data_IF_098802965181
#
_entry.id   IF_098802965181
#
_cell.length_a   1.000
_cell.length_b   1.000
_cell.length_c   1.000
_cell.angle_alpha   90.00
_cell.angle_beta   90.00
_cell.angle_gamma   90.00
#
_symmetry.space_group_name_H-M   'P 1'
#
loop_
_entity.id
_entity.type
_entity.pdbx_description
1 polymer ?
#
# COMPACT_ATOMS: atom_id res chain seq x y z
N UNK A 1 33.22 -0.72 -2.48
CA UNK A 1 31.87 -1.41 -1.59
C UNK A 1 31.29 -0.85 -2.06
N UNK A 2 30.10 -0.36 -2.53
CA UNK A 2 28.38 0.27 -2.69
C UNK A 2 27.95 -0.12 -1.24
N UNK A 3 27.71 1.03 -0.40
CA UNK A 3 26.73 0.75 0.33
C UNK A 3 25.16 0.21 -0.31
N UNK A 4 24.86 -0.95 0.07
CA UNK A 4 23.93 -1.33 -0.42
C UNK A 4 22.63 -1.37 0.62
N UNK A 5 22.83 0.23 1.03
CA UNK A 5 22.03 0.88 2.01
C UNK A 5 20.45 0.55 1.90
N UNK A 6 20.06 0.09 0.34
CA UNK A 6 18.11 -0.27 0.37
C UNK A 6 18.01 -1.93 0.02
N UNK A 7 19.08 -2.88 0.01
CA UNK A 7 19.05 -3.96 -0.43
C UNK A 7 17.66 -4.82 0.71
N UNK A 8 17.06 -4.19 1.42
CA UNK A 8 15.77 -4.68 2.49
C UNK A 8 14.91 -3.90 2.68
N UNK A 9 14.31 -2.66 1.95
CA UNK A 9 13.12 -2.27 1.96
C UNK A 9 12.22 -3.27 1.17
N UNK A 10 10.66 -3.51 1.40
CA UNK A 10 9.48 -3.80 0.93
C UNK A 10 8.83 -2.81 1.31
N UNK A 11 7.91 -2.76 0.30
CA UNK A 11 6.93 -1.68 0.57
C UNK A 11 5.31 -2.87 -0.05
N UNK A 12 4.34 -2.45 0.85
CA UNK A 12 3.14 -3.15 0.27
C UNK A 12 1.80 -2.28 1.07
N UNK A 13 1.32 -1.77 -0.02
CA UNK A 13 -0.22 -1.30 0.26
C UNK A 13 -1.41 -2.06 -0.33
N UNK A 14 -2.33 -2.16 0.74
CA UNK A 14 -3.24 -2.59 0.45
C UNK A 14 -4.61 -1.30 0.23
N UNK A 15 -5.59 -1.61 -0.97
CA UNK A 15 -6.46 -0.22 -0.84
C UNK A 15 -7.69 -0.80 -1.30
N UNK A 16 -8.74 0.00 -0.67
CA UNK A 16 -10.25 -0.39 -0.63
C UNK A 16 -11.72 0.58 -1.00
N UNK A 17 -12.41 0.33 -1.56
CA UNK A 17 -13.71 1.63 -1.99
C UNK A 17 -12.68 2.21 -2.40
N UNK A 18 -12.07 1.46 -4.02
CA UNK A 18 -11.10 2.67 -4.81
C UNK A 18 -12.44 3.69 -5.86
N UNK A 19 -11.80 4.67 -6.46
CA UNK A 19 -12.68 5.50 -7.05
C UNK A 19 -13.53 5.02 -8.08
N UNK A 20 -14.70 5.05 -8.75
CA UNK A 20 -15.44 4.29 -9.30
C UNK A 20 -14.88 4.73 -10.45
N UNK A 21 -14.53 5.94 -11.20
CA UNK A 21 -13.81 5.83 -12.75
C UNK A 21 -12.92 5.71 -12.54
N UNK A 22 -11.97 5.23 -11.63
CA UNK A 22 -10.13 4.59 -11.43
C UNK A 22 -10.80 3.35 -11.96
N UNK A 23 -11.57 2.47 -10.93
CA UNK A 23 -11.92 1.22 -11.24
C UNK A 23 -12.41 0.72 -12.67
N UNK A 24 -13.41 1.30 -12.92
CA UNK A 24 -14.04 1.24 -14.62
C UNK A 24 -12.89 0.87 -15.75
N UNK A 25 -11.75 1.85 -15.24
CA UNK A 25 -10.51 0.85 -16.26
C UNK A 25 -10.60 -0.37 -16.08
N UNK A 26 -10.42 -1.00 -15.05
CA UNK A 26 -9.80 -2.64 -15.17
C UNK A 26 -11.40 -3.65 -15.57
N UNK A 27 -12.36 -2.78 -16.41
CA UNK A 27 -13.02 -4.09 -17.08
C UNK A 27 -13.07 -4.32 -18.22
N UNK A 28 -13.09 -5.26 -18.76
CA UNK A 28 -12.92 -5.19 -20.19
C UNK A 28 -13.84 -5.11 -20.96
N UNK A 29 -13.65 -4.06 -22.15
CA UNK A 29 -14.46 -3.44 -22.49
C UNK A 29 -15.34 -4.33 -23.67
N UNK A 30 -15.97 -4.27 -24.24
CA UNK A 30 -17.06 -5.50 -24.90
C UNK A 30 -16.17 -5.01 -26.43
N UNK A 31 -16.17 -6.45 -26.83
CA UNK A 31 -15.34 -5.97 -28.72
C UNK A 31 -13.92 -5.80 -28.66
N UNK A 32 -13.09 -5.03 -27.99
CA UNK A 32 -11.44 -4.67 -27.53
C UNK A 32 -10.68 -5.52 -28.06
N UNK A 33 -10.54 -6.04 -29.61
CA UNK A 33 -9.07 -7.30 -29.57
C UNK A 33 -7.78 -6.05 -28.97
N UNK A 34 -7.57 -4.93 -29.13
CA UNK A 34 -6.45 -3.71 -28.71
C UNK A 34 -6.08 -4.75 -27.42
N UNK A 35 -4.54 -4.81 -27.46
CA UNK A 35 -3.37 -5.62 -26.98
C UNK A 35 -4.16 -5.53 -25.57
N UNK A 36 -3.48 -6.16 -24.70
CA UNK A 36 -3.34 -6.00 -23.44
C UNK A 36 -2.61 -4.65 -22.38
N UNK A 37 -2.25 -3.50 -23.19
CA UNK A 37 -1.44 -2.39 -22.76
C UNK A 37 -2.13 -1.26 -22.25
N UNK A 38 -3.59 -1.31 -22.67
CA UNK A 38 -4.45 -0.28 -22.44
C UNK A 38 -5.02 0.40 -21.25
N UNK A 39 -5.10 -0.98 -20.01
CA UNK A 39 -5.22 -0.70 -18.97
C UNK A 39 -4.31 0.19 -17.94
N UNK A 40 -2.49 -0.55 -18.22
CA UNK A 40 -1.68 -0.10 -17.53
C UNK A 40 -1.69 1.49 -18.18
N UNK A 41 -2.05 2.02 -19.11
CA UNK A 41 -1.55 3.25 -19.76
C UNK A 41 -3.29 4.53 -19.20
N UNK A 42 -4.19 3.59 -19.53
CA UNK A 42 -5.29 4.51 -18.81
C UNK A 42 -5.42 4.93 -17.14
N UNK A 43 -4.79 3.67 -16.65
CA UNK A 43 -4.55 3.51 -15.07
C UNK A 43 -3.52 4.44 -14.59
N UNK A 44 -3.04 4.94 -15.58
CA UNK A 44 -1.28 5.86 -14.93
C UNK A 44 -0.52 4.60 -14.37
N UNK A 45 -0.39 3.15 -14.16
CA UNK A 45 -0.02 1.88 -13.70
C UNK A 45 1.79 2.07 -14.31
N UNK A 46 1.67 2.50 -15.40
CA UNK A 46 3.57 2.94 -16.07
C UNK A 46 3.82 3.88 -15.46
N UNK A 47 3.49 5.25 -14.60
CA UNK A 47 3.71 6.22 -14.27
C UNK A 47 4.13 5.74 -13.06
N UNK A 48 4.20 4.49 -11.56
CA UNK A 48 4.52 4.52 -10.35
C UNK A 48 5.80 4.12 -10.10
N UNK A 49 6.42 3.47 -11.78
CA UNK A 49 7.95 3.63 -11.46
C UNK A 49 8.14 3.24 -13.32
N UNK A 50 8.45 4.21 -13.51
CA UNK A 50 8.53 4.54 -15.23
C UNK A 50 9.58 4.51 -15.70
N UNK A 51 10.58 3.64 -15.12
CA UNK A 51 11.94 2.94 -15.68
C UNK A 51 11.53 0.90 -15.63
N UNK A 52 10.11 0.59 -14.91
CA UNK A 52 10.02 -0.65 -14.82
C UNK A 52 9.76 -0.87 -16.42
N UNK A 53 9.62 -2.83 -16.91
CA UNK A 53 9.39 -3.28 -17.94
C UNK A 53 8.11 -3.61 -17.38
N UNK A 54 7.15 -3.45 -17.30
CA UNK A 54 5.84 -4.10 -17.80
C UNK A 54 5.45 -4.90 -18.06
N UNK A 55 5.23 -6.11 -17.63
CA UNK A 55 4.51 -7.78 -17.73
C UNK A 55 2.66 -7.59 -17.09
N UNK A 56 1.94 -6.90 -17.93
CA UNK A 56 0.49 -6.98 -17.46
C UNK A 56 -0.23 -8.08 -18.24
N UNK A 57 -2.01 -8.12 -17.32
CA UNK A 57 -2.47 -9.41 -17.61
C UNK A 57 -4.17 -8.71 -17.57
N UNK A 58 -5.05 -8.77 -18.07
CA UNK A 58 -5.91 -8.19 -18.30
C UNK A 58 -7.17 -9.47 -17.91
N UNK A 59 -7.95 -9.63 -17.14
CA UNK A 59 -8.97 -10.44 -16.57
C UNK A 59 -10.10 -10.15 -17.28
N UNK A 60 -10.84 -11.72 -17.53
CA UNK A 60 -12.45 -11.48 -18.28
C UNK A 60 -13.62 -11.98 -16.86
N UNK A 61 -14.46 -11.33 -16.83
CA UNK A 61 -14.81 -9.92 -17.35
C UNK A 61 -14.26 -9.01 -17.37
N UNK A 62 -13.21 -8.94 -15.57
CA UNK A 62 -12.79 -7.54 -15.35
C UNK A 62 -11.82 -8.00 -14.37
N UNK A 63 -10.60 -7.29 -14.28
CA UNK A 63 -9.83 -7.50 -13.04
C UNK A 63 -8.75 -7.65 -13.95
N UNK A 64 -7.22 -6.73 -13.17
CA UNK A 64 -6.33 -6.70 -14.01
C UNK A 64 -5.21 -7.27 -12.69
N UNK A 65 -3.73 -7.69 -13.48
CA UNK A 65 -2.70 -7.93 -12.64
C UNK A 65 -1.07 -7.52 -13.09
N UNK A 66 -0.50 -7.60 -12.53
CA UNK A 66 0.93 -7.01 -13.75
C UNK A 66 2.39 -6.87 -12.94
N UNK A 67 3.14 -7.13 -13.36
CA UNK A 67 4.80 -7.80 -12.54
C UNK A 67 5.42 -6.47 -13.51
N UNK A 68 6.17 -5.40 -12.67
CA UNK A 68 7.20 -4.58 -13.09
C UNK A 68 8.76 -4.74 -12.49
N UNK A 69 9.64 -5.18 -13.85
CA UNK A 69 11.05 -5.25 -12.93
C UNK A 69 11.92 -3.91 -13.70
N UNK A 70 13.13 -4.23 -12.89
CA UNK A 70 14.18 -3.20 -13.24
C UNK A 70 15.10 -3.67 -12.48
N UNK A 71 16.38 -4.21 -13.10
CA UNK A 71 17.48 -4.41 -12.70
C UNK A 71 16.71 -5.97 -11.31
N UNK A 72 16.60 -5.93 -10.30
CA UNK A 72 16.95 -6.33 -8.75
C UNK A 72 15.59 -5.61 -8.40
N UNK A 73 14.91 -4.33 -8.94
CA UNK A 73 14.13 -3.84 -8.43
C UNK A 73 12.81 -4.98 -9.17
N UNK A 74 11.62 -4.61 -8.12
CA UNK A 74 10.63 -5.33 -8.79
C UNK A 74 9.29 -4.83 -7.94
N UNK A 75 7.86 -5.09 -8.66
CA UNK A 75 7.21 -4.58 -8.19
C UNK A 75 5.91 -5.53 -8.75
N UNK A 76 4.50 -5.54 -7.78
CA UNK A 76 3.57 -5.59 -8.78
C UNK A 76 2.20 -5.19 -8.13
N UNK A 77 1.27 -5.33 -9.40
CA UNK A 77 -0.29 -4.66 -8.88
C UNK A 77 -1.09 -5.76 -8.96
N UNK A 78 -2.48 -6.02 -8.46
CA UNK A 78 -3.14 -6.72 -8.60
C UNK A 78 -4.38 -5.43 -7.95
N UNK A 79 -5.82 -6.13 -8.77
CA UNK A 79 -6.59 -5.16 -8.76
C UNK A 79 -8.42 -5.92 -9.03
N UNK A 80 -9.19 -5.85 -8.23
CA UNK A 80 -10.46 -5.89 -8.23
C UNK A 80 -11.36 -5.24 -7.89
N UNK A 81 -11.72 -4.41 -9.24
CA UNK A 81 -12.43 -3.39 -9.65
C UNK A 81 -14.19 -3.02 -9.33
N UNK A 82 -14.57 -5.04 -8.62
CA UNK A 82 -16.17 -4.44 -8.25
C UNK A 82 -16.08 -3.85 -7.42
N UNK A 83 -17.45 -2.75 -7.71
CA UNK A 83 -18.00 -1.86 -6.99
C UNK A 83 -17.94 -1.69 -5.33
N UNK A 84 -18.85 -3.27 -5.45
CA UNK A 84 -19.18 -3.75 -3.90
C UNK A 84 -17.96 -3.74 -2.92
N UNK A 85 -17.15 -4.49 -3.18
CA UNK A 85 -15.75 -4.79 -2.98
C UNK A 85 -14.64 -4.92 -3.13
N UNK A 86 -14.27 -3.63 -3.97
CA UNK A 86 -13.34 -3.23 -4.70
C UNK A 86 -11.85 -3.20 -3.86
N UNK A 87 -10.75 -3.68 -4.24
CA UNK A 87 -9.64 -3.77 -3.92
C UNK A 87 -8.50 -3.53 -5.03
N UNK A 88 -7.46 -2.87 -4.63
CA UNK A 88 -6.31 -3.07 -5.38
C UNK A 88 -5.02 -3.50 -4.10
N UNK A 89 -3.99 -4.23 -4.65
CA UNK A 89 -3.03 -3.89 -3.90
C UNK A 89 -1.64 -3.56 -4.76
N UNK A 90 -0.58 -3.20 -3.92
CA UNK A 90 0.32 -2.38 -4.52
C UNK A 90 1.66 -3.10 -3.97
N UNK A 91 2.68 -3.79 -4.19
CA UNK A 91 3.79 -4.11 -3.90
C UNK A 91 5.44 -3.79 -4.26
N UNK A 92 6.29 -3.30 -3.67
CA UNK A 92 7.90 -2.88 -4.44
C UNK A 92 8.50 -3.85 -3.69
N UNK A 93 9.46 -4.09 -4.33
CA UNK A 93 10.97 -4.55 -3.73
C UNK A 93 12.29 -4.39 -4.43
N UNK A 94 13.49 -3.97 -3.45
CA UNK A 94 14.44 -3.77 -4.50
C UNK A 94 14.77 -2.00 -4.50
N UNK A 95 13.73 -1.33 -4.77
CA UNK A 95 13.70 -0.07 -5.34
C UNK A 95 14.88 0.93 -4.40
N UNK A 96 15.20 1.93 -4.90
CA UNK A 96 16.21 2.90 -4.33
C UNK A 96 14.92 4.24 -3.84
N UNK A 97 14.73 3.83 -2.82
CA UNK A 97 14.06 4.78 -1.73
C UNK A 97 14.64 6.31 -1.67
N UNK A 98 15.90 6.53 -1.42
CA UNK A 98 16.76 7.49 -1.40
C UNK A 98 16.39 8.68 -3.00
N UNK A 99 16.50 7.93 -4.36
CA UNK A 99 16.58 8.30 -5.03
C UNK A 99 14.89 8.38 -5.26
N UNK A 100 13.90 7.51 -5.40
CA UNK A 100 12.28 7.48 -5.38
C UNK A 100 11.62 8.33 -4.62
N UNK A 101 12.11 8.02 -3.19
CA UNK A 101 11.40 8.59 -2.12
C UNK A 101 10.36 7.78 -1.66
N UNK A 102 9.91 7.45 -0.83
CA UNK A 102 8.57 6.70 -0.32
C UNK A 102 7.23 7.55 -0.69
N UNK A 103 7.45 8.39 -0.37
CA UNK A 103 5.93 9.46 -0.21
C UNK A 103 5.38 9.70 -1.28
N UNK A 104 6.51 10.28 -2.69
CA UNK A 104 5.88 10.37 -3.69
C UNK A 104 5.60 9.17 -4.50
N UNK A 105 6.52 8.14 -4.00
CA UNK A 105 5.83 6.44 -4.98
C UNK A 105 4.73 6.66 -4.55
N UNK A 106 4.59 6.25 -2.97
CA UNK A 106 2.84 6.07 -2.40
C UNK A 106 2.26 6.79 -3.08
N UNK A 107 2.12 8.43 -3.50
CA UNK A 107 1.56 9.34 -4.04
C UNK A 107 0.91 8.77 -5.45
N UNK A 108 2.07 8.80 -6.19
CA UNK A 108 1.56 7.51 -7.65
C UNK A 108 0.54 6.33 -7.62
N UNK A 109 1.12 5.59 -6.91
CA UNK A 109 -0.09 4.86 -6.69
C UNK A 109 -1.26 5.25 -5.99
N UNK A 110 -1.48 5.77 -5.33
CA UNK A 110 -2.83 6.13 -5.03
C UNK A 110 -3.87 7.44 -6.19
N UNK A 111 -2.91 7.41 -7.17
CA UNK A 111 -3.02 8.21 -8.23
C UNK A 111 -3.74 7.36 -9.32
N UNK A 112 -3.45 6.13 -8.84
CA UNK A 112 -3.83 5.21 -10.07
C UNK A 112 -5.24 4.46 -9.06
N UNK A 113 -5.67 4.91 -8.35
CA UNK A 113 -7.00 4.20 -7.25
C UNK A 113 -7.97 4.83 -6.60
N UNK A 114 -6.84 6.26 -5.82
CA UNK A 114 -7.76 7.12 -5.10
C UNK A 114 -8.70 6.48 -4.20
N UNK A 115 -8.51 5.48 -3.55
CA UNK A 115 -8.96 4.22 -2.49
C UNK A 115 -9.63 5.33 -1.59
N UNK A 116 -10.77 4.60 -0.72
CA UNK A 116 -11.27 5.36 0.44
C UNK A 116 -10.50 5.13 1.64
N UNK A 117 -9.80 3.88 1.63
CA UNK A 117 -8.84 3.77 2.50
C UNK A 117 -8.13 2.46 2.50
N UNK A 118 -6.63 2.73 2.94
CA UNK A 118 -5.73 2.39 2.58
C UNK A 118 -4.62 1.55 4.02
N UNK A 119 -3.85 0.53 3.37
CA UNK A 119 -3.08 0.85 4.69
C UNK A 119 -1.42 0.67 4.34
N UNK A 120 -0.61 1.04 4.50
CA UNK A 120 1.24 0.91 4.46
C UNK A 120 1.66 -0.26 5.05
N UNK A 121 2.25 -1.26 4.59
CA UNK A 121 3.52 -2.52 5.54
C UNK A 121 4.69 -1.93 4.66
N UNK A 122 5.57 -1.69 5.78
CA UNK A 122 6.82 -1.27 5.37
C UNK A 122 8.03 -2.32 6.00
N UNK A 123 8.64 -3.07 5.13
CA UNK A 123 9.32 -4.15 6.06
C UNK A 123 10.81 -3.62 5.90
N UNK A 124 11.36 -3.10 7.11
CA UNK A 124 12.77 -2.53 6.80
C UNK A 124 13.77 -2.94 7.94
N UNK A 125 15.07 -2.28 7.71
CA UNK A 125 16.16 -2.58 8.87
C UNK A 125 15.77 -2.00 9.85
N UNK A 126 15.85 -2.45 11.16
CA UNK A 126 15.75 -1.14 12.56
C UNK A 126 15.86 -0.15 12.34
N UNK A 127 17.70 -0.02 12.25
CA UNK A 127 18.11 1.61 12.53
C UNK A 127 17.34 2.72 10.79
N UNK A 128 16.74 1.78 10.26
CA UNK A 128 16.05 3.10 9.62
C UNK A 128 14.73 2.94 9.84
N UNK A 129 14.21 2.21 11.19
CA UNK A 129 12.78 2.45 11.24
C UNK A 129 12.85 3.81 12.00
N UNK A 130 13.46 4.68 12.72
CA UNK A 130 13.19 6.12 13.18
C UNK A 130 13.47 7.52 12.00
N UNK A 131 13.39 7.28 10.68
CA UNK A 131 13.54 7.65 9.63
C UNK A 131 12.47 8.07 9.15
N UNK A 132 12.61 8.73 7.98
CA UNK A 132 11.77 9.98 6.86
C UNK A 132 10.62 8.94 6.34
N UNK A 133 11.06 7.35 6.51
CA UNK A 133 10.15 6.10 6.05
C UNK A 133 8.55 6.06 6.75
N UNK A 134 8.57 6.87 7.83
CA UNK A 134 7.35 6.95 8.35
C UNK A 134 6.80 8.27 7.87
N UNK A 135 5.43 7.29 7.48
CA UNK A 135 4.57 8.30 6.17
C UNK A 135 3.56 8.65 7.98
N UNK A 136 3.55 10.05 8.03
CA UNK A 136 2.44 10.51 8.90
C UNK A 136 1.03 10.99 7.42
N UNK A 137 0.38 12.07 7.87
CA UNK A 137 -0.81 12.41 7.10
C UNK A 137 0.06 12.84 5.52
N UNK A 138 -1.12 12.17 4.51
CA UNK A 138 -0.80 12.58 3.41
C UNK A 138 -1.66 13.38 2.62
N UNK A 139 -1.56 14.20 1.46
CA UNK A 139 -2.37 15.17 0.75
C UNK A 139 -3.81 14.13 0.84
N UNK A 140 -4.94 14.71 1.39
CA UNK A 140 -6.36 14.39 0.82
C UNK A 140 -6.44 13.21 1.83
N UNK A 141 -6.10 12.55 3.04
CA UNK A 141 -5.57 11.13 3.78
C UNK A 141 -4.91 11.51 4.66
N UNK A 142 -5.80 10.99 6.00
CA UNK A 142 -5.36 11.25 7.45
C UNK A 142 -4.77 9.86 7.60
N UNK A 143 -3.79 9.84 8.55
CA UNK A 143 -3.28 8.63 9.45
C UNK A 143 -4.15 8.41 10.51
N UNK A 144 -4.51 7.36 10.79
CA UNK A 144 -6.12 7.12 11.65
C UNK A 144 -5.26 6.03 12.25
N UNK A 145 -3.81 5.06 12.23
CA UNK A 145 -3.64 4.13 13.28
C UNK A 145 -1.85 3.94 12.79
N UNK A 146 -0.84 3.62 13.49
CA UNK A 146 -0.01 3.11 13.18
C UNK A 146 0.79 1.96 14.13
N UNK A 147 1.29 1.07 13.75
CA UNK A 147 2.05 -0.10 14.81
C UNK A 147 3.36 0.07 13.99
N UNK A 148 4.38 -0.33 15.10
CA UNK A 148 5.51 -0.70 14.48
C UNK A 148 5.58 -1.81 15.26
N UNK A 149 6.37 -2.91 14.77
CA UNK A 149 6.53 -4.12 14.83
C UNK A 149 7.91 -4.43 14.92
N UNK A 150 8.73 -4.77 15.83
CA UNK A 150 10.43 -5.40 16.00
C UNK A 150 10.12 -6.89 15.42
N UNK A 151 11.33 -7.47 14.39
CA UNK A 151 11.28 -8.92 14.04
C UNK A 151 12.91 -9.62 14.25
N UNK A 152 13.05 -10.28 14.65
CA UNK A 152 13.91 -11.23 14.81
C UNK A 152 14.80 -10.59 13.47
N UNK A 153 16.14 -10.47 13.65
CA UNK A 153 17.36 -10.51 12.69
C UNK A 153 17.38 -9.01 12.17
N UNK A 154 16.71 -7.87 13.40
CA UNK A 154 17.14 -6.67 13.15
C UNK A 154 16.37 -6.13 12.04
N UNK A 155 15.11 -6.38 11.59
CA UNK A 155 14.09 -5.81 11.23
C UNK A 155 13.34 -5.67 11.76
N UNK A 156 12.34 -4.65 11.20
CA UNK A 156 11.19 -4.02 11.94
C UNK A 156 9.91 -4.04 10.69
N UNK A 157 8.62 -4.06 10.51
CA UNK A 157 7.34 -3.67 10.11
C UNK A 157 6.67 -2.65 10.69
N UNK A 158 7.02 -1.51 9.53
CA UNK A 158 6.29 -0.59 10.23
C UNK A 158 4.64 -0.64 9.35
N UNK A 159 3.60 -0.40 9.96
CA UNK A 159 2.21 -1.20 9.39
C UNK A 159 1.52 0.86 10.11
N UNK A 160 0.82 0.95 9.24
CA UNK A 160 0.05 2.20 8.95
C UNK A 160 -1.13 2.15 8.42
N UNK A 161 -2.15 2.51 8.73
CA UNK A 161 -3.87 2.80 7.96
C UNK A 161 -4.29 4.37 7.94
N UNK A 162 -4.43 4.45 6.65
CA UNK A 162 -4.76 5.87 5.90
C UNK A 162 -6.82 6.20 5.54
N UNK A 163 -7.38 6.74 5.64
CA UNK A 163 -8.57 6.53 5.25
C UNK A 163 -8.90 8.50 4.45
N UNK A 164 -9.64 8.93 3.91
CA UNK A 164 -9.54 9.57 2.91
C UNK A 164 -10.19 11.51 3.82
N UNK A 165 -9.76 11.97 3.67
CA UNK A 165 -10.20 13.05 4.68
C UNK A 165 -11.18 13.61 4.14
N UNK A 166 -12.48 13.81 4.78
CA UNK A 166 -13.61 14.36 3.82
C UNK A 166 -14.05 15.27 3.13
N UNK A 167 -14.29 15.14 1.56
CA UNK A 167 -14.44 16.47 0.89
C UNK A 167 -15.84 16.66 1.15
N UNK A 168 -16.21 17.23 2.18
CA UNK A 168 -17.30 18.84 2.16
C UNK A 168 -18.60 18.04 2.22
N UNK A 169 -18.81 17.06 2.17
CA UNK A 169 -20.20 16.46 1.62
C UNK A 169 -20.15 14.75 2.38
N UNK A 170 -21.02 14.94 3.87
CA UNK A 170 -20.43 13.74 4.53
C UNK A 170 -21.51 12.42 3.81
N UNK A 171 -20.63 11.21 3.97
CA UNK A 171 -21.12 10.18 4.20
C UNK A 171 -20.00 8.98 4.69
N UNK A 172 -20.16 8.43 5.39
CA UNK A 172 -19.10 6.92 5.66
C UNK A 172 -18.01 7.05 7.22
N UNK A 173 -18.72 6.48 8.14
CA UNK A 173 -18.10 6.16 9.44
C UNK A 173 -16.28 5.19 8.71
N UNK A 174 -15.39 5.42 9.11
CA UNK A 174 -14.33 4.47 9.05
C UNK A 174 -14.73 3.16 8.67
N UNK A 175 -14.16 2.35 7.97
CA UNK A 175 -14.91 0.51 8.80
C UNK A 175 -14.16 0.44 9.42
N UNK A 176 -14.75 -0.33 11.20
CA UNK A 176 -14.55 -0.97 11.44
C UNK A 176 -13.88 -1.98 11.90
N UNK A 177 -13.89 -3.31 10.67
CA UNK A 177 -13.21 -4.04 10.63
C UNK A 177 -11.61 -3.72 11.19
N UNK A 178 -10.90 -3.48 10.23
CA UNK A 178 -9.30 -3.51 10.32
C UNK A 178 -8.87 -3.23 11.99
N UNK A 179 -9.22 -2.19 12.30
CA UNK A 179 -9.06 -1.45 14.04
C UNK A 179 -9.57 -2.46 14.64
N UNK A 180 -10.66 -3.53 14.49
CA UNK A 180 -10.96 -4.59 15.15
C UNK A 180 -10.14 -5.92 14.97
N UNK A 181 -9.50 -6.00 14.07
CA UNK A 181 -8.42 -7.35 13.52
C UNK A 181 -7.47 -6.88 14.83
N UNK A 182 -6.59 -5.93 15.14
CA UNK A 182 -5.81 -5.48 15.23
C UNK A 182 -5.60 -5.34 16.46
N UNK A 183 -6.66 -4.88 17.75
CA UNK A 183 -7.20 -4.78 19.18
C UNK A 183 -7.24 -6.48 19.74
N UNK A 184 -7.76 -7.54 18.58
CA UNK A 184 -7.70 -8.96 19.20
C UNK A 184 -6.29 -9.20 19.05
N UNK A 185 -5.53 -8.93 17.84
CA UNK A 185 -3.89 -9.36 18.07
C UNK A 185 -3.62 -8.96 18.86
N UNK A 186 -3.28 -7.50 19.46
CA UNK A 186 -2.74 -6.52 20.16
C UNK A 186 -3.22 -7.45 22.19
N UNK A 187 -4.31 -7.74 22.35
CA UNK A 187 -4.92 -8.11 23.36
C UNK A 187 -4.02 -10.14 23.94
N UNK A 188 -4.42 -11.12 22.18
CA UNK A 188 -3.46 -12.07 21.91
C UNK A 188 -1.88 -11.93 22.86
N UNK A 189 -1.56 -11.21 21.91
CA UNK A 189 0.48 -11.27 22.14
C UNK A 189 0.18 -10.82 23.95
N UNK A 190 -0.34 -9.70 24.72
CA UNK A 190 -0.20 -9.06 26.08
C UNK A 190 -0.87 -10.63 27.16
N UNK A 191 -1.74 -11.55 26.48
CA UNK A 191 -2.04 -12.56 27.08
C UNK A 191 -0.54 -13.90 27.42
N UNK A 192 0.23 -14.28 26.08
CA UNK A 192 0.62 -15.23 25.88
C UNK A 192 2.35 -14.67 26.37
N UNK A 193 2.50 -14.01 27.47
CA UNK A 193 3.68 -14.26 28.08
C UNK A 193 4.11 -14.43 28.77
N UNK A 194 5.45 -15.30 27.87
CA UNK A 194 6.23 -16.38 27.97
C UNK A 194 7.21 -16.84 26.87
N UNK A 195 8.62 -15.92 26.86
CA UNK A 195 9.63 -16.10 26.11
C UNK A 195 10.01 -15.59 24.97
N UNK A 196 9.84 -14.58 24.85
CA UNK A 196 10.86 -14.28 23.29
C UNK A 196 9.63 -12.77 22.56
N UNK A 197 8.63 -12.34 23.30
CA UNK A 197 7.63 -11.73 22.05
C UNK A 197 8.38 -10.56 21.99
N UNK A 198 8.41 -9.79 20.84
CA UNK A 198 8.98 -8.38 20.02
C UNK A 198 7.97 -7.84 20.37
N UNK A 199 8.40 -6.29 21.15
CA UNK A 199 7.02 -5.74 21.95
C UNK A 199 6.63 -4.88 20.09
N UNK A 200 5.31 -4.87 20.18
CA UNK A 200 4.11 -4.17 19.61
C UNK A 200 4.23 -2.65 19.57
N UNK A 201 4.61 -1.63 19.50
CA UNK A 201 4.10 -0.55 19.39
C UNK A 201 3.25 0.02 18.70
N UNK A 202 1.74 -0.05 19.18
CA UNK A 202 0.79 0.68 18.82
C UNK A 202 0.17 1.84 19.24
N UNK A 203 -0.22 3.18 18.30
CA UNK A 203 -0.43 4.52 18.70
C UNK A 203 -1.29 5.10 17.34
N UNK A 204 -2.60 5.97 18.32
CA UNK A 204 -3.14 6.72 17.23
C UNK A 204 -2.74 7.79 17.13
N UNK A 205 -2.94 8.37 15.64
CA UNK A 205 -2.52 8.80 14.80
C UNK A 205 -3.74 10.42 14.55
N UNK A 206 -4.51 10.10 15.34
CA UNK A 206 -5.69 11.53 15.95
C UNK A 206 -5.27 12.00 16.99
N UNK A 207 -4.67 13.16 17.11
CA UNK A 207 -4.89 14.11 18.20
C UNK A 207 -6.01 14.35 18.49
N UNK A 208 -6.86 14.09 19.93
CA UNK A 208 -7.81 14.38 20.30
C UNK A 208 -7.88 15.65 20.36
N UNK A 209 -8.86 15.65 19.21
CA UNK A 209 -9.22 17.80 19.13
C UNK A 209 -10.03 18.20 20.52
#
# INVERSE_FOLDING_TARGET
>A
MSNDSNAGINLEMCMTGLDRKKATVFFKESGDNSGNSEMTKKSKINEIIPSHQICDFEFDPCGYSMNGIEGTAYSTVHVTPEHEFSYASYEAMGVDFGSIKLEPLVKRVLRCFEPVDFTIAITLPEYACADELCVGDMEGYACVSGVVQHLLGGMCVVYRCFTAKARGCGVGNPNKSVLQCWKEAAEEEAEVGGVGCSAVLAFSCVESA
#
